data_IF_905563642262
#
_entry.id   IF_905563642262
#
_cell.length_a   1.000
_cell.length_b   1.000
_cell.length_c   1.000
_cell.angle_alpha   90.00
_cell.angle_beta   90.00
_cell.angle_gamma   90.00
#
_symmetry.space_group_name_H-M   'P 1'
#
loop_
_entity.id
_entity.type
_entity.pdbx_description
1 polymer ?
#
# COMPACT_ATOMS: atom_id res chain seq x y z
N UNK A 1 -22.59 -15.67 11.72
CA UNK A 1 -21.99 -14.87 10.78
C UNK A 1 -21.32 -13.91 11.83
N UNK A 2 -21.67 -13.22 12.82
CA UNK A 2 -21.23 -12.57 13.95
C UNK A 2 -19.86 -13.11 14.36
N UNK A 3 -19.59 -14.49 14.67
CA UNK A 3 -18.70 -14.60 15.16
C UNK A 3 -17.21 -14.82 14.08
N UNK A 4 -17.60 -14.85 12.68
CA UNK A 4 -16.68 -15.11 11.67
C UNK A 4 -17.11 -13.40 11.07
N UNK A 5 -17.06 -12.68 11.10
CA UNK A 5 -17.10 -11.28 10.99
C UNK A 5 -15.89 -10.36 12.30
N UNK A 6 -16.31 -11.06 13.63
CA UNK A 6 -15.36 -10.45 14.45
C UNK A 6 -14.11 -11.28 14.61
N UNK A 7 -13.81 -12.74 13.74
CA UNK A 7 -12.25 -12.94 13.66
C UNK A 7 -12.00 -12.30 12.40
N UNK A 8 -12.61 -11.96 11.53
CA UNK A 8 -11.69 -11.16 10.54
C UNK A 8 -11.44 -9.83 10.62
N UNK A 9 -12.31 -8.81 11.37
CA UNK A 9 -12.34 -7.51 11.59
C UNK A 9 -11.95 -6.94 12.76
N UNK A 10 -11.90 -8.06 13.84
CA UNK A 10 -11.82 -7.84 15.31
C UNK A 10 -12.43 -7.07 15.55
N UNK A 11 -12.12 -6.07 16.57
CA UNK A 11 -13.08 -5.28 17.33
C UNK A 11 -13.71 -3.96 16.43
N UNK A 12 -13.53 -3.87 15.28
CA UNK A 12 -14.39 -3.23 13.79
C UNK A 12 -15.82 -3.77 13.39
N UNK A 13 -16.50 -3.10 13.76
CA UNK A 13 -17.72 -2.82 12.57
C UNK A 13 -17.59 -3.28 10.79
N UNK A 14 -18.16 -3.88 10.21
CA UNK A 14 -17.95 -4.15 9.15
C UNK A 14 -18.22 -2.03 8.25
N UNK A 15 -18.96 -1.79 8.55
CA UNK A 15 -19.03 -0.45 8.09
C UNK A 15 -17.89 0.71 8.37
N UNK A 16 -17.57 0.89 9.61
CA UNK A 16 -16.67 1.35 9.98
C UNK A 16 -15.30 0.74 8.98
N UNK A 17 -14.83 -0.54 9.22
CA UNK A 17 -13.77 -1.29 8.26
C UNK A 17 -13.96 -0.63 6.82
N UNK A 18 -14.76 -0.78 6.04
CA UNK A 18 -14.76 -0.16 4.80
C UNK A 18 -14.67 1.09 4.65
N UNK A 19 -15.61 2.32 5.66
CA UNK A 19 -14.67 3.73 5.62
C UNK A 19 -12.79 3.96 5.15
N UNK A 20 -12.64 3.09 6.82
CA UNK A 20 -11.41 2.96 6.84
C UNK A 20 -10.06 2.68 5.90
N UNK A 21 -10.87 1.66 4.78
CA UNK A 21 -10.26 1.15 3.62
C UNK A 21 -10.22 2.13 2.71
N UNK A 22 -11.72 3.07 1.98
CA UNK A 22 -11.54 3.79 1.33
C UNK A 22 -10.81 4.91 1.89
N UNK A 23 -10.73 5.45 3.32
CA UNK A 23 -9.60 6.37 3.71
C UNK A 23 -8.16 6.09 3.38
N UNK A 24 -7.90 4.92 3.33
CA UNK A 24 -6.52 4.20 3.52
C UNK A 24 -5.97 4.37 2.18
N UNK A 25 -6.95 4.07 1.31
CA UNK A 25 -6.98 3.98 -0.27
C UNK A 25 -6.69 5.59 -0.90
N UNK A 26 -6.97 7.02 -0.25
CA UNK A 26 -7.04 8.16 -0.61
C UNK A 26 -5.61 8.12 -0.06
N UNK A 27 -5.32 7.64 1.21
CA UNK A 27 -4.19 8.23 1.66
C UNK A 27 -3.34 7.64 0.25
N UNK A 28 -3.23 6.48 -0.37
CA UNK A 28 -2.54 5.66 -1.11
C UNK A 28 -2.34 6.64 -2.29
N UNK A 29 -3.65 6.88 -3.04
CA UNK A 29 -3.23 7.79 -4.06
C UNK A 29 -2.58 9.03 -3.81
N UNK A 30 -2.51 9.77 -2.47
CA UNK A 30 -2.03 10.67 -2.36
C UNK A 30 -0.26 10.84 -2.31
N UNK A 31 -0.38 9.67 -1.85
CA UNK A 31 1.65 8.84 -1.61
C UNK A 31 2.12 9.30 -2.85
N UNK A 32 1.03 8.52 -3.90
CA UNK A 32 1.42 8.49 -5.59
C UNK A 32 1.54 9.67 -6.43
N UNK A 33 0.98 10.64 -5.66
CA UNK A 33 0.48 12.01 -6.63
C UNK A 33 2.06 12.39 -5.97
N UNK A 34 2.44 12.35 -4.81
CA UNK A 34 3.40 13.15 -3.95
C UNK A 34 4.61 12.83 -4.52
N UNK A 35 4.82 11.46 -5.30
CA UNK A 35 5.90 10.61 -5.48
C UNK A 35 5.98 11.29 -7.42
N UNK A 36 5.14 11.22 -7.65
CA UNK A 36 4.53 11.89 -9.16
C UNK A 36 5.13 12.89 -9.31
N UNK A 37 5.42 13.61 -8.98
CA UNK A 37 5.61 15.09 -8.37
C UNK A 37 7.03 14.91 -9.00
N UNK A 38 7.99 13.84 -8.36
CA UNK A 38 9.21 13.89 -8.82
C UNK A 38 9.74 12.91 -9.97
N UNK A 39 8.60 12.78 -10.70
CA UNK A 39 9.14 12.07 -12.10
C UNK A 39 9.90 13.04 -13.09
N UNK A 40 10.68 12.28 -13.64
CA UNK A 40 11.31 13.05 -14.71
C UNK A 40 10.62 13.70 -16.23
N UNK A 41 9.96 15.00 -16.16
CA UNK A 41 9.58 15.71 -17.40
C UNK A 41 10.06 15.22 -18.12
N UNK A 42 11.23 14.70 -19.10
CA UNK A 42 12.05 14.59 -19.80
C UNK A 42 11.55 13.27 -20.75
N UNK A 43 11.35 12.60 -19.79
CA UNK A 43 10.91 11.10 -20.43
C UNK A 43 9.74 10.70 -21.34
N UNK A 44 9.90 10.45 -22.12
CA UNK A 44 9.19 10.13 -23.42
C UNK A 44 7.80 9.13 -23.35
N UNK A 45 7.76 9.41 -22.03
CA UNK A 45 6.78 8.10 -21.76
C UNK A 45 6.29 8.41 -20.79
N UNK A 46 6.02 9.49 -20.31
CA UNK A 46 5.60 10.46 -18.93
C UNK A 46 4.78 11.49 -19.85
N UNK A 47 3.34 11.83 -19.62
CA UNK A 47 2.98 13.02 -20.41
C UNK A 47 3.43 14.60 -19.60
N UNK A 48 3.67 15.47 -20.37
CA UNK A 48 4.06 16.76 -19.64
C UNK A 48 3.21 17.56 -19.21
N UNK A 49 1.66 17.74 -18.75
CA UNK A 49 1.17 17.69 -17.86
C UNK A 49 0.51 16.50 -17.51
N UNK A 50 -0.42 17.10 -15.78
CA UNK A 50 -0.36 15.71 -15.51
C UNK A 50 -1.81 15.53 -15.38
N UNK A 51 -1.87 13.97 -15.26
CA UNK A 51 -3.22 13.14 -15.58
C UNK A 51 -3.43 12.64 -14.35
N UNK A 52 -4.62 12.54 -13.65
CA UNK A 52 -5.18 11.72 -13.17
C UNK A 52 -5.23 10.67 -13.51
N UNK A 53 -5.82 10.08 -14.63
CA UNK A 53 -6.02 9.30 -15.52
C UNK A 53 -4.85 8.55 -15.77
N UNK A 54 -4.09 9.02 -16.15
CA UNK A 54 -2.54 8.59 -16.05
C UNK A 54 -2.08 8.16 -14.99
N UNK A 55 -1.94 9.02 -13.76
CA UNK A 55 -1.72 8.13 -12.86
C UNK A 55 -2.00 7.24 -12.23
N UNK A 56 -3.48 7.24 -12.26
CA UNK A 56 -4.53 5.44 -11.61
C UNK A 56 -4.09 4.19 -12.84
N UNK A 57 -3.85 4.82 -14.01
CA UNK A 57 -3.63 3.74 -15.01
C UNK A 57 -2.43 3.16 -14.73
N UNK A 58 -1.16 4.16 -15.02
CA UNK A 58 0.40 3.75 -14.79
C UNK A 58 0.51 2.85 -13.29
N UNK A 59 -0.27 3.15 -12.08
CA UNK A 59 0.54 2.59 -11.05
C UNK A 59 -1.27 1.87 -10.43
N UNK A 60 -1.96 1.24 -11.24
CA UNK A 60 -3.29 0.23 -11.19
C UNK A 60 -3.00 -1.14 -10.14
N UNK A 61 -1.82 -1.67 -10.81
CA UNK A 61 -1.39 -3.13 -9.93
C UNK A 61 -0.26 -2.15 -8.88
N UNK A 62 -0.04 -1.37 -8.49
CA UNK A 62 0.73 -0.41 -7.37
C UNK A 62 -0.69 -0.62 -6.45
N UNK A 63 -1.80 0.20 -6.98
CA UNK A 63 -2.85 -0.05 -6.03
C UNK A 63 -3.15 -1.13 -5.43
N UNK A 64 -3.64 -1.75 -6.42
CA UNK A 64 -4.31 -3.51 -5.96
C UNK A 64 -3.38 -4.10 -5.33
N UNK A 65 -1.77 -4.28 -5.45
CA UNK A 65 -0.89 -4.54 -4.98
C UNK A 65 -0.72 -3.82 -3.17
N UNK A 66 -1.41 -2.71 -3.06
CA UNK A 66 -1.42 -2.02 -1.70
C UNK A 66 -2.59 -2.49 -0.99
N UNK A 67 -3.56 -3.23 -1.58
CA UNK A 67 -5.13 -3.18 -0.78
C UNK A 67 -4.52 -4.51 0.36
N UNK A 68 -4.18 -5.54 0.36
CA UNK A 68 -3.60 -6.23 0.99
C UNK A 68 -2.76 -6.18 2.33
N UNK A 69 -1.54 -5.30 2.05
CA UNK A 69 -0.91 -4.64 3.15
C UNK A 69 -1.46 -3.46 4.10
N UNK A 70 -2.58 -2.75 3.22
CA UNK A 70 -3.55 -1.98 3.72
C UNK A 70 -4.55 -2.68 5.03
N UNK A 71 -5.25 -3.97 3.72
CA UNK A 71 -6.06 -4.42 4.74
C UNK A 71 -5.47 -5.37 6.43
N UNK A 72 -4.16 -5.70 6.09
CA UNK A 72 -3.45 -6.58 7.10
C UNK A 72 -3.30 -5.24 8.18
N UNK A 73 -2.96 -4.10 7.97
CA UNK A 73 -2.55 -3.06 8.64
C UNK A 73 -3.33 -2.74 9.78
N UNK A 74 -4.66 -2.42 8.61
CA UNK A 74 -5.90 -2.25 9.36
C UNK A 74 -6.58 -3.25 10.52
N UNK A 75 -6.62 -4.47 9.97
CA UNK A 75 -7.01 -5.61 11.13
C UNK A 75 -6.11 -5.59 12.20
N UNK A 76 -5.12 -5.55 12.08
CA UNK A 76 -3.84 -5.67 12.89
C UNK A 76 -3.63 -4.16 13.64
N UNK A 77 -4.47 -3.44 13.74
CA UNK A 77 -4.05 -2.15 14.43
C UNK A 77 -4.35 -2.54 15.97
N UNK A 78 -5.17 -2.89 16.20
CA UNK A 78 -5.27 -2.98 17.86
C UNK A 78 -3.74 -3.93 18.33
N UNK A 79 -3.58 -4.88 17.53
CA UNK A 79 -2.12 -5.84 17.86
C UNK A 79 -1.25 -4.53 17.80
N UNK A 80 -0.69 -4.46 17.07
CA UNK A 80 0.54 -3.71 16.07
C UNK A 80 0.45 -2.58 17.58
N UNK A 81 -0.77 -1.35 17.00
CA UNK A 81 -0.27 -0.35 18.20
C UNK A 81 -1.04 0.10 19.42
N UNK A 82 -1.97 -1.11 19.58
CA UNK A 82 -2.79 -0.88 20.65
C UNK A 82 -3.69 0.01 21.24
N UNK A 83 -4.15 0.50 19.62
CA UNK A 83 -4.93 1.79 19.37
C UNK A 83 -6.20 1.32 18.33
N UNK A 84 -7.28 1.55 18.85
CA UNK A 84 -8.08 1.51 18.21
C UNK A 84 -8.42 2.08 16.74
N UNK A 85 -9.18 1.06 15.75
CA UNK A 85 -8.80 2.01 14.09
C UNK A 85 -9.36 3.17 14.15
N UNK A 86 -8.55 4.40 13.89
CA UNK A 86 -9.14 5.53 13.99
C UNK A 86 -9.20 6.28 12.00
N UNK A 87 -10.13 7.19 11.68
CA UNK A 87 -9.99 7.43 10.06
C UNK A 87 -8.61 7.83 9.79
N UNK A 88 -7.72 8.70 10.82
CA UNK A 88 -6.75 9.35 10.41
C UNK A 88 -5.72 8.60 11.08
N UNK A 89 -5.81 7.26 11.42
CA UNK A 89 -4.28 6.37 11.67
C UNK A 89 -4.86 5.56 9.88
N UNK A 90 -6.05 5.45 9.81
CA UNK A 90 -5.86 4.18 8.45
C UNK A 90 -5.80 5.05 7.20
N UNK A 91 -5.74 6.50 7.20
CA UNK A 91 -5.32 7.46 6.30
C UNK A 91 -3.54 7.54 6.33
N UNK A 92 -2.90 7.24 7.31
CA UNK A 92 -1.48 7.29 7.58
C UNK A 92 -1.10 5.85 7.33
N UNK A 93 -1.62 5.02 7.28
CA UNK A 93 -1.68 3.52 7.01
C UNK A 93 -1.13 3.41 5.01
N UNK A 94 -2.42 4.26 4.89
CA UNK A 94 -2.76 4.32 3.28
C UNK A 94 -1.43 5.16 2.67
N UNK A 95 -0.86 6.29 3.29
CA UNK A 95 0.11 6.81 3.14
C UNK A 95 1.53 6.38 3.34
N UNK A 96 1.64 5.57 3.55
CA UNK A 96 2.55 4.85 3.75
C UNK A 96 2.56 3.49 3.33
N UNK A 97 1.82 2.57 2.67
CA UNK A 97 1.25 1.77 2.12
C UNK A 97 2.56 1.48 0.67
N UNK A 98 3.02 2.37 0.37
CA UNK A 98 3.77 2.69 -0.94
C UNK A 98 5.18 2.59 -0.91
N UNK A 99 5.70 3.06 0.48
CA UNK A 99 6.98 2.61 0.88
C UNK A 99 7.23 0.85 1.64
N UNK A 100 6.29 0.56 2.07
CA UNK A 100 6.07 -0.73 2.74
C UNK A 100 6.51 -1.82 1.07
N UNK A 101 5.74 -1.19 0.07
CA UNK A 101 6.09 -2.34 -0.92
C UNK A 101 6.97 -2.20 -1.46
N UNK A 102 7.45 -1.29 -1.90
CA UNK A 102 8.85 -0.86 -2.46
C UNK A 102 9.54 -1.34 -1.39
N UNK A 103 9.58 -1.56 -0.58
CA UNK A 103 10.95 -2.19 0.83
C UNK A 103 10.91 -3.69 0.23
N UNK A 104 9.74 -4.20 -0.12
CA UNK A 104 9.17 -5.68 -0.27
C UNK A 104 10.09 -6.11 -1.52
N UNK A 105 9.78 -5.02 -2.73
CA UNK A 105 10.42 -5.68 -3.92
C UNK A 105 11.92 -5.88 -3.76
N UNK A 106 12.59 -4.35 -2.89
CA UNK A 106 13.78 -4.54 -2.72
C UNK A 106 14.65 -5.89 -2.18
N UNK A 107 13.77 -6.01 -0.94
CA UNK A 107 13.98 -7.21 -0.34
C UNK A 107 14.01 -8.54 -1.20
N UNK A 108 13.43 -8.79 -2.09
CA UNK A 108 12.57 -10.09 -2.75
C UNK A 108 14.22 -9.78 -4.32
N UNK A 109 14.21 -8.47 -4.21
CA UNK A 109 15.63 -8.77 -5.53
C UNK A 109 16.91 -9.00 -4.73
N UNK A 110 17.37 -8.30 -3.20
CA UNK A 110 18.49 -8.43 -2.82
C UNK A 110 18.26 -10.35 -2.45
N UNK A 111 17.47 -10.80 -2.39
CA UNK A 111 16.88 -11.94 -2.04
C UNK A 111 17.99 -13.22 -3.23
N UNK A 112 17.74 -12.87 -4.32
CA UNK A 112 17.35 -13.01 -5.68
C UNK A 112 19.22 -12.69 -5.89
N UNK A 113 19.45 -11.91 -6.22
CA UNK A 113 20.94 -11.84 -6.23
C UNK A 113 21.56 -12.45 -5.59
N UNK A 114 21.30 -12.90 -4.06
CA UNK A 114 22.30 -13.81 -3.31
C UNK A 114 22.26 -15.01 -3.44
N UNK A 115 20.95 -15.88 -4.13
CA UNK A 115 21.06 -17.04 -4.68
C UNK A 115 21.70 -17.03 -5.77
N UNK A 116 21.76 -16.52 -6.56
CA UNK A 116 22.40 -15.80 -8.45
C UNK A 116 24.11 -16.12 -7.85
N UNK A 117 24.68 -15.27 -7.11
CA UNK A 117 26.19 -15.46 -6.40
C UNK A 117 26.62 -16.72 -5.75
N UNK A 118 25.56 -17.33 -4.98
CA UNK A 118 25.78 -18.69 -4.57
C UNK A 118 25.85 -19.89 -5.65
N UNK A 119 25.35 -19.80 -6.76
CA UNK A 119 25.00 -20.78 -7.91
C UNK A 119 26.12 -20.39 -8.76
N UNK A 120 26.81 -19.16 -8.93
CA UNK A 120 28.41 -19.12 -10.07
C UNK A 120 29.57 -19.37 -9.28
N UNK A 121 29.50 -19.19 -7.78
CA UNK A 121 30.56 -19.80 -6.91
C UNK A 121 30.76 -21.20 -6.39
N UNK A 122 29.68 -21.87 -7.49
CA UNK A 122 29.80 -23.99 -6.51
C UNK A 122 30.50 -24.60 -8.30
#
# INVERSE_FOLDING_TARGET
>A
MEKFSHLLLGNTDLPTFFAAMIIALIGTVLSLRIKARKRNKLSKHTPFKFSWRFLLQDNLLKLLASLLPVFIALRFSSEFFGQDMTMGFAFLIGLGSDTILSRLEKLQEMARLSISDKQINK
#
